data_IF_030342966885
#
_entry.id   IF_030342966885
#
_cell.length_a   1.000
_cell.length_b   1.000
_cell.length_c   1.000
_cell.angle_alpha   90.00
_cell.angle_beta   90.00
_cell.angle_gamma   90.00
#
_symmetry.space_group_name_H-M   'P 1'
#
loop_
_entity.id
_entity.type
_entity.pdbx_description
1 polymer ?
#
# COMPACT_ATOMS: atom_id res chain seq x y z
N UNK A 1 -19.64 13.28 -8.24
CA UNK A 1 -18.56 12.85 -7.29
C UNK A 1 -18.22 13.37 -5.98
N UNK A 2 -18.42 13.26 -5.46
CA UNK A 2 -18.21 13.92 -4.17
C UNK A 2 -16.62 13.33 -3.66
N UNK A 3 -15.76 14.92 -2.91
CA UNK A 3 -14.79 14.11 -2.53
C UNK A 3 -14.24 13.63 -1.52
N UNK A 4 -15.75 13.19 -0.15
CA UNK A 4 -15.39 12.15 0.20
C UNK A 4 -15.33 10.87 0.07
N UNK A 5 -16.21 10.49 -1.42
CA UNK A 5 -16.17 9.29 -2.40
C UNK A 5 -15.09 8.73 -2.73
N UNK A 6 -14.14 9.83 -3.19
CA UNK A 6 -13.06 10.25 -4.18
C UNK A 6 -11.84 9.50 -2.81
N UNK A 7 -11.84 10.50 -1.72
CA UNK A 7 -10.80 10.04 -0.94
C UNK A 7 -10.90 8.40 0.05
N UNK A 8 -11.87 8.21 0.07
CA UNK A 8 -12.61 7.52 1.18
C UNK A 8 -11.83 5.82 0.87
N UNK A 9 -11.05 5.59 -0.87
CA UNK A 9 -10.11 4.03 -0.56
C UNK A 9 -8.81 4.71 -0.20
N UNK A 10 -8.66 6.02 -0.74
CA UNK A 10 -7.73 6.53 0.17
C UNK A 10 -7.09 6.47 1.63
N UNK A 11 -8.39 6.93 2.65
CA UNK A 11 -8.24 7.15 3.67
C UNK A 11 -8.24 5.17 4.58
N UNK A 12 -8.76 4.89 3.57
CA UNK A 12 -8.95 3.06 4.16
C UNK A 12 -7.42 2.58 3.81
N UNK A 13 -6.89 3.14 3.19
CA UNK A 13 -5.61 2.41 3.12
C UNK A 13 -4.55 3.40 3.37
N UNK A 14 -4.73 4.53 3.97
CA UNK A 14 -3.82 5.45 4.94
C UNK A 14 -3.66 4.60 6.02
N UNK A 15 -5.04 4.47 6.93
CA UNK A 15 -5.47 3.29 7.72
C UNK A 15 -4.47 2.06 8.01
N UNK A 16 -4.15 1.59 7.00
CA UNK A 16 -3.73 0.28 6.64
C UNK A 16 -2.20 0.31 7.29
N UNK A 17 -1.48 1.60 6.10
CA UNK A 17 -0.54 1.83 6.48
C UNK A 17 0.27 1.99 8.24
N UNK A 18 -0.64 3.26 8.51
CA UNK A 18 -0.54 3.71 9.97
C UNK A 18 -0.82 2.02 11.22
N UNK A 19 -1.89 1.35 10.68
CA UNK A 19 -1.95 -0.19 11.38
C UNK A 19 -0.42 -0.45 11.80
N UNK A 20 0.17 -0.75 10.37
CA UNK A 20 1.50 -1.87 10.02
C UNK A 20 2.50 -1.07 10.86
N UNK A 21 2.50 0.62 10.07
CA UNK A 21 3.36 1.36 11.29
C UNK A 21 3.72 1.57 12.89
N UNK A 22 2.08 1.54 13.01
CA UNK A 22 2.65 1.13 14.96
C UNK A 22 2.80 0.19 15.04
N UNK A 23 2.19 -1.38 14.49
CA UNK A 23 2.54 -2.92 14.50
C UNK A 23 4.12 -2.79 14.71
N UNK A 24 4.77 -2.60 14.00
CA UNK A 24 6.33 -3.02 13.45
C UNK A 24 6.64 -2.61 14.83
N UNK A 25 6.80 -1.18 15.59
CA UNK A 25 7.61 -0.91 16.63
C UNK A 25 7.04 -1.79 17.72
N UNK A 26 5.54 -2.14 18.07
CA UNK A 26 5.27 -2.85 19.17
C UNK A 26 5.95 -4.16 18.76
N UNK A 27 6.22 -4.64 18.15
CA UNK A 27 6.86 -5.81 17.96
C UNK A 27 8.40 -5.80 17.99
N UNK A 28 8.92 -5.06 17.74
CA UNK A 28 10.49 -4.85 17.66
C UNK A 28 11.04 -4.07 18.82
N UNK A 29 10.19 -3.56 19.42
CA UNK A 29 11.07 -2.14 20.51
C UNK A 29 11.10 -3.64 21.61
N UNK A 30 10.33 -4.19 22.21
CA UNK A 30 10.83 -5.61 22.90
C UNK A 30 11.96 -6.22 22.85
N UNK A 31 11.87 -6.75 21.61
CA UNK A 31 13.01 -7.60 21.24
C UNK A 31 14.11 -6.80 21.46
N UNK A 32 14.42 -5.78 20.94
CA UNK A 32 15.84 -5.24 21.18
C UNK A 32 15.74 -4.40 22.93
N UNK A 33 15.16 -3.96 23.63
CA UNK A 33 15.08 -3.81 25.12
C UNK A 33 15.44 -5.57 25.80
N UNK A 34 15.05 -6.50 25.06
CA UNK A 34 15.48 -7.80 26.08
C UNK A 34 16.85 -8.36 25.44
N UNK A 35 17.56 -7.48 24.58
CA UNK A 35 18.65 -7.68 24.14
C UNK A 35 18.75 -9.10 22.81
N UNK A 36 17.76 -9.45 22.67
CA UNK A 36 17.37 -10.72 21.66
C UNK A 36 17.69 -10.43 20.04
N UNK A 37 17.24 -9.17 20.05
CA UNK A 37 17.94 -8.84 18.69
C UNK A 37 18.94 -7.81 18.81
N UNK A 38 19.73 -7.58 18.47
CA UNK A 38 21.12 -6.21 18.37
C UNK A 38 20.78 -4.91 17.41
N UNK A 39 21.20 -3.56 18.29
CA UNK A 39 21.02 -3.16 16.86
C UNK A 39 21.42 -3.19 15.47
N UNK A 40 22.68 -3.59 16.20
CA UNK A 40 23.61 -3.30 14.71
C UNK A 40 23.74 -4.40 14.26
N UNK A 41 22.61 -5.13 14.30
CA UNK A 41 21.91 -6.30 13.03
C UNK A 41 20.77 -5.99 12.47
N UNK A 42 20.24 -4.48 12.35
CA UNK A 42 19.23 -4.25 12.25
C UNK A 42 19.35 -3.02 11.06
N UNK A 43 19.77 -2.46 12.03
CA UNK A 43 20.41 -0.69 11.91
C UNK A 43 20.24 -0.08 9.92
N UNK A 44 21.00 -1.28 9.12
CA UNK A 44 20.49 -0.99 8.17
C UNK A 44 19.58 -1.43 7.45
N UNK A 45 18.60 -2.02 8.23
CA UNK A 45 17.34 -3.06 7.19
C UNK A 45 17.84 -4.12 7.27
N UNK A 46 18.51 -4.70 7.91
CA UNK A 46 19.22 -6.14 7.45
C UNK A 46 17.88 -6.97 7.49
N UNK A 47 17.68 -8.78 7.13
CA UNK A 47 16.34 -9.14 7.71
C UNK A 47 16.74 -9.77 8.61
N UNK A 48 17.22 -9.28 9.76
CA UNK A 48 17.87 -10.46 11.16
C UNK A 48 16.68 -9.85 12.12
N UNK A 49 15.30 -9.52 12.04
CA UNK A 49 14.50 -9.41 12.81
C UNK A 49 13.82 -11.21 12.74
N UNK A 50 13.02 -11.52 13.96
CA UNK A 50 12.34 -12.67 13.49
C UNK A 50 11.87 -12.47 12.85
N UNK A 51 10.90 -13.72 12.53
CA UNK A 51 10.18 -14.11 10.72
C UNK A 51 8.92 -13.28 10.79
N UNK A 52 8.17 -13.41 12.34
CA UNK A 52 7.03 -12.47 12.21
C UNK A 52 7.40 -11.14 12.33
N UNK A 53 7.93 -10.81 13.01
CA UNK A 53 8.77 -9.04 12.74
C UNK A 53 9.16 -8.38 11.54
N UNK A 54 9.71 -9.67 10.72
CA UNK A 54 10.29 -8.99 9.90
C UNK A 54 9.13 -9.57 8.93
N UNK A 55 7.99 -9.86 8.70
CA UNK A 55 7.43 -10.19 7.80
C UNK A 55 6.15 -8.18 7.82
N UNK A 56 5.93 -8.13 9.06
CA UNK A 56 4.96 -6.90 9.59
C UNK A 56 6.16 -6.03 9.08
N UNK A 57 7.66 -5.42 8.99
CA UNK A 57 8.42 -4.17 8.40
C UNK A 57 8.30 -4.33 7.08
N UNK A 58 8.52 -5.56 6.42
CA UNK A 58 8.25 -5.37 4.40
C UNK A 58 6.78 -5.03 4.79
N UNK A 59 5.84 -5.81 5.07
CA UNK A 59 4.68 -5.38 4.71
C UNK A 59 4.42 -3.76 4.47
N UNK A 60 4.98 -3.50 5.89
CA UNK A 60 4.70 -1.59 5.81
C UNK A 60 5.69 -1.52 4.85
N UNK A 61 7.28 -1.33 4.73
CA UNK A 61 7.42 -0.51 3.73
C UNK A 61 6.89 -0.99 2.15
N UNK A 62 6.29 -2.36 1.93
CA UNK A 62 5.37 -2.32 0.59
C UNK A 62 4.70 -1.03 0.70
N UNK A 63 4.21 -0.33 1.59
CA UNK A 63 3.12 0.64 1.75
C UNK A 63 3.76 1.87 1.10
N UNK A 64 5.31 2.07 0.80
CA UNK A 64 5.73 3.13 -0.10
C UNK A 64 6.25 3.19 -1.44
N UNK A 65 5.73 1.62 -1.86
CA UNK A 65 5.95 1.33 -3.35
C UNK A 65 4.75 1.80 -4.01
N UNK A 66 3.68 1.05 -4.46
CA UNK A 66 2.24 1.11 -5.45
C UNK A 66 1.70 2.23 -4.89
N UNK A 67 1.14 2.23 -3.39
CA UNK A 67 0.30 3.36 -2.97
C UNK A 67 0.53 4.30 -3.18
N UNK A 68 2.17 4.70 -2.82
CA UNK A 68 2.42 6.47 -3.52
C UNK A 68 2.00 6.55 -4.70
N UNK A 69 2.09 6.09 -6.06
CA UNK A 69 1.78 6.59 -7.35
C UNK A 69 0.10 6.42 -7.17
N UNK A 70 -0.93 5.44 -6.23
CA UNK A 70 -2.26 6.13 -6.32
C UNK A 70 -2.42 7.42 -5.29
N UNK A 71 -1.85 7.29 -4.24
CA UNK A 71 -1.84 8.94 -3.76
C UNK A 71 -1.94 9.65 -4.95
N UNK A 72 -0.71 9.97 -5.56
CA UNK A 72 -0.68 11.22 -6.36
C UNK A 72 -1.71 10.80 -7.81
N UNK A 73 -2.01 10.04 -7.84
CA UNK A 73 -3.22 9.70 -9.06
C UNK A 73 -4.36 10.57 -8.40
N UNK A 74 -4.60 10.10 -7.44
CA UNK A 74 -5.82 10.34 -6.62
C UNK A 74 -5.94 11.67 -6.46
N UNK A 75 -4.85 12.78 -6.14
CA UNK A 75 -4.85 13.92 -6.06
C UNK A 75 -4.93 14.58 -7.24
N UNK A 76 -4.22 14.25 -8.54
CA UNK A 76 -4.10 14.76 -9.57
C UNK A 76 -5.52 14.51 -10.20
N UNK A 77 -6.14 13.37 -10.03
CA UNK A 77 -7.92 13.42 -10.39
C UNK A 77 -8.36 14.44 -10.01
N UNK A 78 -8.30 14.59 -8.69
CA UNK A 78 -9.17 15.57 -7.64
C UNK A 78 -8.90 16.62 -8.50
N UNK A 79 -7.62 17.63 -8.03
CA UNK A 79 -6.77 18.56 -9.10
C UNK A 79 -7.72 18.68 -10.29
N UNK A 80 -7.56 17.89 -11.55
CA UNK A 80 -7.88 18.27 -12.44
C UNK A 80 -9.41 18.14 -13.22
N UNK A 81 -10.46 17.62 -12.15
CA UNK A 81 -11.62 17.27 -11.90
C UNK A 81 -12.16 16.13 -12.98
N UNK A 82 -11.14 14.83 -13.03
CA UNK A 82 -10.83 13.81 -13.56
C UNK A 82 -11.97 12.70 -13.01
N UNK A 83 -12.03 13.01 -11.60
CA UNK A 83 -12.03 11.57 -10.77
C UNK A 83 -13.81 11.69 -11.28
N UNK A 84 -13.96 10.11 -11.60
CA UNK A 84 -15.48 9.41 -11.70
C UNK A 84 -15.59 8.31 -10.84
N UNK A 85 -16.88 7.50 -11.41
CA UNK A 85 -17.32 6.02 -10.53
C UNK A 85 -16.22 5.28 -11.48
N UNK A 86 -15.61 5.44 -12.14
CA UNK A 86 -15.24 4.27 -12.82
C UNK A 86 -13.25 4.47 -12.09
N UNK A 87 -13.11 5.61 -11.87
CA UNK A 87 -11.91 6.02 -10.71
C UNK A 87 -12.41 5.32 -9.41
N UNK A 88 -13.35 6.03 -8.87
CA UNK A 88 -13.52 5.17 -7.23
C UNK A 88 -13.70 3.56 -7.59
N UNK A 89 -14.08 3.07 -8.34
CA UNK A 89 -14.63 1.80 -8.47
C UNK A 89 -13.23 0.73 -8.28
N UNK A 90 -12.40 1.24 -9.42
CA UNK A 90 -11.06 0.70 -9.89
C UNK A 90 -9.86 1.28 -8.31
N UNK A 91 -10.16 2.48 -7.78
CA UNK A 91 -9.50 2.60 -6.20
C UNK A 91 -10.11 2.19 -5.58
N UNK A 92 -10.98 1.73 -5.08
CA UNK A 92 -11.53 0.57 -4.15
C UNK A 92 -11.44 -1.00 -4.37
N UNK A 93 -10.64 -1.77 -5.38
CA UNK A 93 -10.14 -2.88 -6.24
C UNK A 93 -8.78 -3.12 -5.71
N UNK A 94 -8.03 -1.64 -6.22
CA UNK A 94 -6.84 -1.42 -5.96
C UNK A 94 -6.50 -1.68 -4.21
N UNK A 95 -7.08 -0.87 -3.43
CA UNK A 95 -7.21 -1.03 -2.04
C UNK A 95 -7.62 -2.22 -1.54
N UNK A 96 -8.68 -3.15 -1.90
CA UNK A 96 -8.94 -4.51 -1.73
C UNK A 96 -7.39 -5.30 -1.92
N UNK A 97 -7.07 -5.36 -3.30
CA UNK A 97 -5.96 -6.00 -3.19
C UNK A 97 -4.70 -5.70 -2.33
N UNK A 98 -4.49 -4.73 -2.13
CA UNK A 98 -3.14 -4.29 -1.01
C UNK A 98 -3.80 -4.73 0.46
N UNK A 99 -5.07 -4.84 0.88
CA UNK A 99 -5.37 -5.37 2.20
C UNK A 99 -5.33 -6.65 2.05
N UNK A 100 -5.72 -7.83 1.22
CA UNK A 100 -5.29 -8.82 0.84
C UNK A 100 -3.53 -9.42 1.12
N UNK A 101 -2.80 -8.29 0.19
CA UNK A 101 -1.75 -8.71 -0.02
C UNK A 101 -1.33 -7.78 1.37
N UNK A 102 -1.47 -7.29 2.21
CA UNK A 102 -1.14 -6.80 3.76
C UNK A 102 -1.30 -7.84 4.23
N UNK A 103 -2.51 -8.63 4.12
CA UNK A 103 -2.81 -9.91 5.26
C UNK A 103 -2.44 -11.53 4.94
N UNK A 104 -1.86 -11.56 3.61
CA UNK A 104 -0.98 -13.16 3.47
C UNK A 104 0.46 -12.47 3.79
N UNK A 105 0.99 -10.96 3.51
CA UNK A 105 2.63 -11.05 3.70
C UNK A 105 2.67 -10.72 5.27
N UNK A 106 1.89 -10.69 6.14
CA UNK A 106 1.55 -11.13 8.18
C UNK A 106 1.47 -12.05 8.34
N UNK A 107 0.51 -12.87 7.68
CA UNK A 107 0.41 -14.34 7.87
C UNK A 107 1.08 -14.97 7.65
N UNK A 108 0.38 -16.06 6.25
CA UNK A 108 1.49 -17.37 5.96
C UNK A 108 2.30 -16.81 5.19
N UNK A 109 2.36 -15.74 4.23
CA UNK A 109 3.68 -15.04 3.63
C UNK A 109 3.83 -15.57 2.48
N UNK A 110 2.91 -16.81 1.59
CA UNK A 110 3.25 -17.95 0.82
C UNK A 110 3.16 -16.98 -0.53
N UNK A 111 4.04 -16.88 -0.71
CA UNK A 111 4.88 -15.97 -1.73
C UNK A 111 4.04 -15.69 -3.59
N UNK A 112 3.81 -16.86 -3.95
CA UNK A 112 2.93 -16.75 -5.07
C UNK A 112 1.43 -15.75 -4.77
N UNK A 113 0.94 -16.35 -3.68
CA UNK A 113 -0.48 -15.55 -3.14
C UNK A 113 0.10 -13.89 -3.19
N UNK A 114 0.92 -13.81 -2.17
CA UNK A 114 1.52 -12.52 -1.92
C UNK A 114 2.02 -11.65 -3.44
N UNK A 115 2.86 -12.36 -4.37
CA UNK A 115 2.88 -11.83 -5.58
C UNK A 115 1.69 -11.80 -6.81
N UNK A 116 0.75 -12.36 -6.46
CA UNK A 116 -0.49 -12.90 -7.10
C UNK A 116 -1.30 -11.18 -6.80
N UNK A 117 -1.41 -11.19 -5.43
CA UNK A 117 -2.12 -9.70 -5.17
C UNK A 117 -1.65 -8.79 -5.47
N UNK A 118 -0.21 -8.76 -5.51
CA UNK A 118 0.15 -7.24 -5.98
C UNK A 118 0.37 -7.15 -7.51
N UNK A 119 0.72 -8.06 -8.30
CA UNK A 119 0.83 -8.22 -9.61
C UNK A 119 -1.19 -7.68 -10.37
N UNK A 120 -2.10 -8.21 -9.43
CA UNK A 120 -3.77 -7.44 -9.70
C UNK A 120 -3.30 -5.88 -9.56
N UNK A 121 -3.49 -5.85 -8.15
CA UNK A 121 -2.93 -4.46 -7.36
C UNK A 121 -2.12 -3.57 -8.77
N UNK A 122 -1.73 -3.61 -9.48
CA UNK A 122 -0.23 -2.92 -10.11
C UNK A 122 -1.06 -2.61 -11.34
N UNK A 123 -1.71 -4.14 -12.26
CA UNK A 123 -2.47 -4.11 -13.14
C UNK A 123 -3.31 -3.09 -13.07
N UNK A 124 -4.30 -3.02 -11.86
CA UNK A 124 -5.47 -1.67 -11.79
C UNK A 124 -5.01 -0.43 -11.66
N UNK A 125 -3.87 -0.06 -11.00
CA UNK A 125 -2.90 1.08 -11.28
C UNK A 125 -2.59 1.28 -12.45
N UNK A 126 -1.88 0.55 -13.06
CA UNK A 126 -1.58 0.94 -14.22
C UNK A 126 -2.90 1.29 -15.26
N UNK A 127 -3.71 0.64 -14.92
CA UNK A 127 -5.04 0.61 -16.01
C UNK A 127 -5.20 2.46 -15.46
N UNK A 128 -5.52 2.66 -14.67
CA UNK A 128 -6.05 3.95 -13.63
C UNK A 128 -5.27 4.87 -14.07
N UNK A 129 -3.66 4.75 -14.41
CA UNK A 129 -2.64 5.73 -14.96
C UNK A 129 -3.31 6.11 -16.45
N UNK A 130 -2.96 4.84 -17.23
CA UNK A 130 -3.66 4.82 -18.12
C UNK A 130 -4.84 5.81 -18.80
N UNK A 131 -5.61 5.16 -18.33
CA UNK A 131 -7.04 6.44 -18.57
C UNK A 131 -6.53 7.84 -18.10
N UNK A 132 -6.00 8.13 -16.98
CA UNK A 132 -5.57 9.29 -16.24
C UNK A 132 -4.41 10.11 -17.68
N UNK A 133 -3.83 9.59 -17.86
CA UNK A 133 -2.98 10.13 -19.07
C UNK A 133 -3.50 10.29 -20.31
N UNK A 134 -4.59 9.46 -21.32
CA UNK A 134 -5.28 9.33 -21.75
C UNK A 134 -6.00 10.51 -21.95
N UNK A 135 -6.58 10.72 -21.25
CA UNK A 135 -7.96 12.11 -20.62
C UNK A 135 -6.99 13.22 -20.99
N UNK A 136 -5.67 13.31 -19.77
CA UNK A 136 -5.22 14.55 -20.16
C UNK A 136 -4.64 14.92 -21.32
N UNK A 137 -3.86 14.37 -21.99
CA UNK A 137 -3.29 13.85 -23.21
C UNK A 137 -4.53 14.80 -24.70
N UNK A 138 -5.01 13.78 -24.52
CA UNK A 138 -6.07 14.17 -25.46
C UNK A 138 -7.39 15.39 -24.99
N UNK A 139 -6.66 15.90 -23.87
CA UNK A 139 -8.35 16.85 -23.78
C UNK A 139 -9.41 16.72 -23.08
N UNK A 140 -9.78 15.49 -22.80
CA UNK A 140 -11.10 14.75 -22.91
C UNK A 140 -11.80 14.63 -21.31
N UNK A 141 -12.96 15.43 -20.66
CA UNK A 141 -13.66 15.47 -19.80
C UNK A 141 -13.49 14.06 -18.78
#
# INVERSE_FOLDING_TARGET
MTIPMILAPLFVLVLLTFVLGFWSPFMSVPLLRRGAVRPQDVDLRQPNWPRPVQQINNSYNSQFELPVLFYVLTILEIMTRHADLIFVVLAWIFVLMRFAQAYVHTTSNVVLRRGSFYVVGALVLIIMWVIFMVRILLGLP
#
